data_IF_070132657502
#
_entry.id   IF_070132657502
#
_cell.length_a   1.000
_cell.length_b   1.000
_cell.length_c   1.000
_cell.angle_alpha   90.00
_cell.angle_beta   90.00
_cell.angle_gamma   90.00
#
_symmetry.space_group_name_H-M   'P 1'
#
loop_
_entity.id
_entity.type
_entity.pdbx_description
1 polymer ?
#
# COMPACT_ATOMS: atom_id res chain seq x y z
N UNK A 1 -14.52 -24.81 -8.94
CA UNK A 1 -13.91 -23.33 -7.76
C UNK A 1 -12.80 -22.68 -8.37
N UNK A 2 -12.80 -21.17 -8.65
CA UNK A 2 -11.96 -20.54 -9.63
C UNK A 2 -10.74 -20.94 -8.67
N UNK A 3 -9.69 -20.75 -9.48
CA UNK A 3 -8.17 -20.84 -8.31
C UNK A 3 -8.21 -19.64 -8.08
N UNK A 4 -7.64 -19.39 -6.43
CA UNK A 4 -7.46 -17.84 -6.14
C UNK A 4 -6.25 -17.53 -6.82
N UNK A 5 -6.45 -16.29 -6.83
CA UNK A 5 -4.46 -15.86 -7.78
C UNK A 5 -3.94 -15.36 -6.92
N UNK A 6 -2.41 -14.94 -6.73
CA UNK A 6 -1.72 -14.39 -6.19
C UNK A 6 -1.01 -13.31 -6.80
N UNK A 7 -1.39 -11.75 -6.43
CA UNK A 7 -0.81 -10.57 -7.13
C UNK A 7 -0.05 -9.73 -6.88
N UNK A 8 0.91 -9.23 -6.88
CA UNK A 8 1.92 -8.28 -6.13
C UNK A 8 1.37 -7.09 -5.87
N UNK A 9 1.46 -6.24 -4.74
CA UNK A 9 0.98 -5.14 -5.10
C UNK A 9 2.08 -4.23 -3.69
N UNK A 10 1.86 -2.94 -4.28
CA UNK A 10 3.27 -2.16 -3.63
C UNK A 10 2.72 -1.44 -2.47
N UNK A 11 3.92 -1.61 -1.62
CA UNK A 11 3.23 -0.54 -0.34
C UNK A 11 3.77 -0.19 0.38
N UNK A 12 4.23 1.33 0.68
CA UNK A 12 4.91 1.99 1.49
C UNK A 12 5.50 1.64 2.57
N UNK A 13 6.45 1.97 3.47
CA UNK A 13 6.72 1.76 4.80
C UNK A 13 5.65 2.01 5.90
N UNK A 14 5.23 2.97 5.82
CA UNK A 14 3.99 3.49 6.81
C UNK A 14 2.75 2.51 6.60
N UNK A 15 2.30 2.04 5.14
CA UNK A 15 1.20 1.23 4.88
C UNK A 15 1.43 -0.26 5.67
N UNK A 16 3.02 -0.61 5.21
CA UNK A 16 3.09 -1.73 5.75
C UNK A 16 3.02 -2.10 7.32
N UNK A 17 3.41 -0.94 7.83
CA UNK A 17 3.24 -0.76 9.84
C UNK A 17 1.68 -0.81 9.88
N UNK A 18 0.81 0.02 9.18
CA UNK A 18 -0.26 0.16 9.28
C UNK A 18 -1.48 -1.43 9.14
N UNK A 19 -0.46 -2.18 8.29
CA UNK A 19 -0.83 -3.81 7.77
C UNK A 19 -0.63 -4.40 9.07
N UNK A 20 0.66 -4.20 9.93
CA UNK A 20 1.14 -4.86 11.19
C UNK A 20 0.72 -5.06 11.74
N UNK A 21 0.09 -3.75 12.41
CA UNK A 21 -0.87 -3.24 14.01
C UNK A 21 -1.97 -3.44 13.36
N UNK A 22 -2.64 -3.88 12.03
CA UNK A 22 -3.76 -4.15 11.95
C UNK A 22 -4.90 -3.17 11.59
N UNK A 23 -4.45 -1.45 12.05
CA UNK A 23 -4.95 -0.25 11.36
C UNK A 23 -5.55 -0.12 10.19
N UNK A 24 -4.63 -0.92 9.03
CA UNK A 24 -4.74 -1.03 7.86
C UNK A 24 -5.64 -2.01 7.26
N UNK A 25 -6.87 -1.92 6.55
CA UNK A 25 -7.83 -2.93 5.91
C UNK A 25 -8.17 -2.36 4.28
N UNK A 26 -7.96 -1.50 4.27
CA UNK A 26 -8.23 -0.91 2.68
C UNK A 26 -7.31 -0.37 2.52
N UNK A 27 -7.45 -0.35 0.58
CA UNK A 27 -6.44 0.41 -0.13
C UNK A 27 -6.83 1.07 -1.23
N UNK A 28 -6.82 2.21 -2.00
CA UNK A 28 -7.12 2.77 -2.99
C UNK A 28 -5.81 2.70 -4.01
N UNK A 29 -6.58 2.59 -5.82
CA UNK A 29 -5.48 2.66 -6.49
C UNK A 29 -6.43 3.32 -7.88
N UNK A 30 -5.71 3.87 -8.44
CA UNK A 30 -6.15 4.79 -9.41
C UNK A 30 -6.19 3.84 -11.03
N UNK A 31 -7.78 3.56 -10.97
CA UNK A 31 -8.11 3.16 -12.15
C UNK A 31 -6.92 3.91 -13.80
N UNK A 32 -6.67 2.81 -13.97
CA UNK A 32 -5.77 3.45 -15.02
C UNK A 32 -6.35 2.78 -16.26
N UNK A 33 -6.22 3.84 -16.98
CA UNK A 33 -6.68 3.14 -18.95
C UNK A 33 -5.84 4.25 -19.66
N UNK A 34 -5.78 3.88 -20.97
CA UNK A 34 -4.79 4.20 -21.65
C UNK A 34 -5.75 5.88 -22.69
N UNK A 35 -6.77 6.24 -21.96
CA UNK A 35 -7.90 7.21 -22.38
C UNK A 35 -8.18 8.00 -21.17
N UNK A 36 -8.38 9.44 -21.19
CA UNK A 36 -9.31 10.19 -19.83
C UNK A 36 -10.25 9.70 -19.68
N UNK A 37 -10.63 9.37 -18.58
CA UNK A 37 -12.13 8.72 -18.55
C UNK A 37 -12.80 9.51 -16.96
N UNK A 38 -11.99 10.94 -16.59
CA UNK A 38 -12.28 12.12 -15.88
C UNK A 38 -13.58 12.22 -15.83
N UNK A 39 -13.95 12.40 -17.33
CA UNK A 39 -15.44 13.34 -17.45
C UNK A 39 -16.74 11.56 -17.75
N UNK A 40 -15.89 10.39 -17.40
CA UNK A 40 -17.05 9.46 -17.34
C UNK A 40 -17.93 9.33 -15.75
N UNK A 41 -19.18 8.55 -16.27
CA UNK A 41 -19.34 8.13 -14.84
C UNK A 41 -19.54 6.53 -14.67
N UNK A 42 -19.49 6.02 -13.14
CA UNK A 42 -19.06 4.99 -13.27
C UNK A 42 -20.58 3.76 -13.23
N UNK A 43 -20.48 2.66 -14.75
CA UNK A 43 -21.66 2.21 -14.50
C UNK A 43 -22.07 0.86 -14.23
N UNK A 44 -20.94 0.38 -13.36
CA UNK A 44 -21.20 -0.92 -12.28
C UNK A 44 -19.89 -1.87 -12.61
N UNK A 45 -20.32 -2.79 -12.33
CA UNK A 45 -19.94 -3.88 -12.51
C UNK A 45 -20.19 -5.40 -13.34
N UNK A 46 -19.51 -5.96 -14.21
CA UNK A 46 -20.06 -7.04 -14.98
C UNK A 46 -18.78 -8.44 -14.86
N UNK A 47 -18.93 -9.52 -14.39
CA UNK A 47 -17.90 -10.04 -14.57
C UNK A 47 -16.49 -9.35 -13.62
N UNK A 48 -15.53 -9.44 -14.89
CA UNK A 48 -14.27 -8.77 -13.39
C UNK A 48 -14.15 -7.22 -14.65
N UNK A 49 -14.92 -6.98 -14.92
CA UNK A 49 -14.58 -5.53 -15.21
C UNK A 49 -15.45 -4.18 -14.78
N UNK A 50 -15.17 -3.09 -14.58
CA UNK A 50 -15.89 -2.21 -14.14
C UNK A 50 -16.24 -1.72 -15.36
N UNK A 51 -17.84 -0.89 -15.56
CA UNK A 51 -17.72 -0.38 -17.13
C UNK A 51 -17.64 1.10 -16.37
N UNK A 52 -17.74 1.82 -17.55
CA UNK A 52 -17.66 3.60 -17.08
C UNK A 52 -18.43 4.01 -18.27
N UNK A 53 -19.22 4.93 -18.55
CA UNK A 53 -19.84 5.79 -19.39
C UNK A 53 -19.68 6.82 -19.89
N UNK A 54 -20.18 7.71 -20.85
CA UNK A 54 -20.32 8.67 -21.07
C UNK A 54 -20.94 8.93 -22.37
N UNK A 55 -21.24 10.20 -23.22
CA UNK A 55 -21.96 10.60 -24.36
C UNK A 55 -21.84 9.24 -25.61
N UNK A 56 -20.62 9.27 -25.75
CA UNK A 56 -19.93 8.26 -26.51
C UNK A 56 -20.21 6.75 -26.75
N UNK A 57 -20.12 6.16 -25.59
CA UNK A 57 -20.72 4.74 -24.91
C UNK A 57 -20.17 4.27 -23.67
N UNK A 58 -19.69 3.07 -23.62
CA UNK A 58 -19.67 2.16 -22.61
C UNK A 58 -18.18 1.65 -23.01
N UNK A 59 -17.41 1.89 -21.56
CA UNK A 59 -16.21 1.31 -21.50
C UNK A 59 -15.55 0.30 -20.39
N UNK A 60 -16.08 -0.73 -21.09
CA UNK A 60 -14.83 -1.83 -19.68
C UNK A 60 -13.62 -1.93 -19.50
N UNK A 61 -13.33 -2.12 -18.33
CA UNK A 61 -12.36 -1.73 -17.65
C UNK A 61 -11.65 -3.01 -16.68
N UNK A 62 -10.91 -3.93 -16.72
CA UNK A 62 -10.50 -5.22 -16.28
C UNK A 62 -9.71 -4.68 -15.13
N UNK A 63 -10.25 -4.85 -13.77
CA UNK A 63 -9.61 -4.88 -12.83
C UNK A 63 -8.45 -6.05 -12.48
N UNK A 64 -7.30 -5.82 -11.66
CA UNK A 64 -6.16 -6.64 -12.02
C UNK A 64 -6.32 -7.96 -10.65
N UNK A 65 -7.56 -7.84 -9.66
CA UNK A 65 -7.14 -8.42 -8.58
C UNK A 65 -8.91 -8.81 -8.13
N UNK A 66 -9.55 -9.81 -8.00
CA UNK A 66 -10.80 -10.08 -8.15
C UNK A 66 -11.18 -10.60 -6.42
N UNK A 67 -12.47 -10.08 -5.78
CA UNK A 67 -12.92 -10.89 -4.53
C UNK A 67 -11.70 -12.10 -4.53
N UNK A 68 -11.75 -12.81 -3.17
CA UNK A 68 -10.85 -13.58 -3.23
C UNK A 68 -9.87 -14.33 -3.79
N UNK A 69 -9.19 -13.34 -4.60
CA UNK A 69 -7.82 -13.28 -4.74
C UNK A 69 -6.84 -12.96 -3.70
N UNK A 70 -5.47 -13.36 -3.33
CA UNK A 70 -4.53 -13.25 -2.20
C UNK A 70 -3.74 -12.01 -2.96
N UNK A 71 -3.85 -10.48 -2.62
CA UNK A 71 -2.28 -9.88 -2.70
C UNK A 71 -1.12 -10.52 -2.24
N UNK A 72 -0.04 -10.35 -2.37
CA UNK A 72 1.26 -10.22 -1.65
C UNK A 72 1.64 -9.08 -2.24
N UNK A 73 2.20 -8.52 -0.51
CA UNK A 73 2.77 -7.29 -0.23
C UNK A 73 3.82 -7.20 -0.88
N UNK A 74 4.40 -6.26 -1.16
CA UNK A 74 6.13 -6.06 -1.84
C UNK A 74 6.36 -4.77 -0.82
N UNK A 75 6.99 -4.53 -0.05
CA UNK A 75 7.66 -3.26 0.70
C UNK A 75 9.17 -3.37 0.51
N UNK A 76 9.99 -2.16 1.08
CA UNK A 76 11.30 -1.97 1.31
C UNK A 76 11.86 -3.09 2.00
N UNK A 77 13.20 -3.40 1.61
CA UNK A 77 13.79 -4.33 1.93
C UNK A 77 15.12 -4.58 1.74
N UNK A 78 16.00 -5.01 3.02
CA UNK A 78 17.23 -5.69 2.57
C UNK A 78 17.76 -6.48 2.44
N UNK A 79 18.85 -7.57 2.02
CA UNK A 79 19.17 -8.68 2.42
C UNK A 79 20.58 -8.70 3.19
N UNK A 80 20.34 -9.40 4.22
CA UNK A 80 21.80 -9.26 4.76
C UNK A 80 22.48 -10.87 4.54
N UNK A 81 24.27 -10.32 3.64
CA UNK A 81 25.11 -11.54 3.28
C UNK A 81 26.34 -11.56 4.05
N UNK A 82 26.39 -12.69 4.10
CA UNK A 82 27.89 -13.73 4.40
C UNK A 82 28.79 -12.55 3.72
N UNK A 83 29.91 -12.21 3.71
CA UNK A 83 31.10 -11.15 3.82
C UNK A 83 31.68 -12.13 2.72
N UNK A 84 32.09 -13.69 3.30
CA UNK A 84 33.03 -14.52 2.65
C UNK A 84 32.10 -16.23 2.28
N UNK A 85 32.20 -15.97 0.98
CA UNK A 85 31.85 -17.50 0.24
C UNK A 85 32.19 -18.38 1.41
N UNK A 86 31.48 -19.27 1.72
CA UNK A 86 31.24 -20.73 2.91
C UNK A 86 32.01 -21.64 1.40
N UNK A 87 32.83 -22.32 2.01
CA UNK A 87 33.76 -23.09 1.28
C UNK A 87 33.04 -24.27 0.88
N UNK A 88 31.65 -24.57 0.90
CA UNK A 88 31.30 -25.57 0.42
C UNK A 88 29.65 -25.45 -0.92
N UNK A 89 29.74 -24.20 -1.61
CA UNK A 89 28.65 -24.14 -2.58
C UNK A 89 27.70 -23.62 -2.16
N UNK A 90 26.98 -23.35 -1.12
CA UNK A 90 25.91 -23.16 -0.12
C UNK A 90 25.14 -22.01 -0.75
N UNK A 91 24.68 -22.40 -1.62
CA UNK A 91 23.81 -21.06 -1.39
C UNK A 91 22.58 -20.29 0.15
N UNK A 92 23.66 -19.62 -0.02
CA UNK A 92 23.61 -18.45 1.31
C UNK A 92 22.37 -17.99 0.90
N UNK A 93 20.94 -18.33 1.12
CA UNK A 93 19.37 -17.45 0.71
C UNK A 93 19.66 -16.02 2.06
N UNK A 94 20.23 -15.05 1.78
CA UNK A 94 20.58 -13.85 2.59
C UNK A 94 19.28 -14.01 2.98
N UNK A 95 19.31 -13.63 4.86
CA UNK A 95 18.28 -12.94 5.39
C UNK A 95 17.66 -11.84 4.67
N UNK A 96 15.98 -11.97 4.72
CA UNK A 96 15.72 -10.64 4.02
C UNK A 96 15.25 -9.96 5.76
N UNK A 97 15.71 -8.30 5.60
CA UNK A 97 14.99 -7.61 6.45
C UNK A 97 14.22 -6.63 6.20
N UNK A 98 13.30 -5.96 6.66
CA UNK A 98 12.36 -5.12 6.01
C UNK A 98 12.37 -3.77 6.68
N UNK A 99 12.28 -2.65 5.79
CA UNK A 99 12.47 -1.15 6.26
C UNK A 99 11.44 -0.91 7.31
N UNK A 100 9.99 -1.44 7.51
CA UNK A 100 8.96 -1.22 8.26
C UNK A 100 9.21 -1.84 9.88
N UNK A 101 10.56 -2.92 9.77
CA UNK A 101 10.55 -3.38 11.55
C UNK A 101 11.55 -2.51 11.87
N UNK A 102 12.79 -1.55 11.12
CA UNK A 102 13.85 -0.78 11.60
C UNK A 102 13.50 0.56 11.46
N UNK A 103 12.83 1.13 10.67
CA UNK A 103 12.29 2.98 10.61
C UNK A 103 13.49 3.42 9.76
N UNK A 104 14.11 3.81 10.35
CA UNK A 104 15.71 4.62 9.83
C UNK A 104 16.82 4.19 10.41
N UNK A 105 16.80 2.95 11.01
CA UNK A 105 17.91 2.31 11.90
C UNK A 105 18.38 1.27 10.69
N UNK A 106 19.43 0.47 10.57
CA UNK A 106 19.48 -0.55 9.52
C UNK A 106 19.87 -1.84 10.89
N UNK A 107 19.71 -3.12 10.41
CA UNK A 107 19.66 -4.39 10.89
C UNK A 107 21.01 -3.78 11.76
N UNK A 108 21.14 -4.62 13.19
CA UNK A 108 22.49 -5.18 13.59
C UNK A 108 22.93 -5.83 13.14
N UNK A 109 24.06 -6.20 12.70
CA UNK A 109 24.95 -7.73 12.17
C UNK A 109 26.21 -7.20 12.76
N UNK A 110 26.76 -8.65 12.67
CA UNK A 110 28.74 -8.92 12.65
C UNK A 110 28.92 -8.49 11.87
N UNK A 111 29.81 -7.60 11.54
CA UNK A 111 30.43 -6.58 10.53
C UNK A 111 31.81 -7.34 9.50
N UNK A 112 32.42 -8.59 10.65
CA UNK A 112 33.38 -9.39 10.13
C UNK A 112 32.57 -10.60 9.29
N UNK A 113 31.59 -10.71 9.48
CA UNK A 113 30.99 -11.92 8.67
C UNK A 113 29.44 -11.57 7.83
N UNK A 114 29.25 -10.44 8.11
CA UNK A 114 27.72 -10.40 7.11
C UNK A 114 28.09 -8.90 6.83
N UNK A 115 27.39 -8.66 5.27
CA UNK A 115 27.10 -7.29 4.95
C UNK A 115 26.14 -6.95 4.27
N UNK A 116 25.43 -5.52 4.97
CA UNK A 116 24.10 -5.12 4.88
C UNK A 116 23.87 -4.63 2.90
N UNK A 117 23.43 -5.35 2.35
CA UNK A 117 23.60 -4.49 0.96
C UNK A 117 22.75 -3.23 0.42
N UNK A 118 21.93 -2.75 1.80
CA UNK A 118 20.88 -1.45 1.98
C UNK A 118 19.54 -1.91 1.83
N UNK A 119 19.09 -0.60 1.55
CA UNK A 119 17.68 -0.88 1.59
C UNK A 119 16.92 -0.84 0.05
N UNK A 120 16.50 -1.46 -0.64
CA UNK A 120 16.09 -1.37 -1.68
C UNK A 120 14.64 -1.36 -2.06
N UNK A 121 14.40 -0.32 -3.01
CA UNK A 121 12.72 -0.40 -3.48
C UNK A 121 11.95 -1.16 -2.90
N UNK A 122 10.53 -1.73 -3.09
CA UNK A 122 9.67 -2.22 -2.77
C UNK A 122 9.23 -3.08 -4.46
N UNK A 123 9.79 -2.53 -5.20
CA UNK A 123 9.54 -3.06 -6.60
C UNK A 123 9.91 -4.01 -6.71
N UNK A 124 11.55 -4.30 -6.21
CA UNK A 124 12.81 -5.57 -6.78
C UNK A 124 12.52 -6.04 -5.80
N UNK A 125 11.33 -6.12 -4.79
CA UNK A 125 11.45 -7.20 -3.81
C UNK A 125 10.77 -8.72 -4.52
N UNK A 126 11.27 -9.85 -4.40
CA UNK A 126 11.72 -11.02 -4.95
C UNK A 126 10.39 -11.70 -4.28
N UNK A 127 9.43 -12.37 -4.98
CA UNK A 127 8.23 -13.08 -4.17
C UNK A 127 8.45 -14.26 -3.07
N UNK A 128 9.74 -14.72 -3.12
CA UNK A 128 9.92 -15.59 -1.78
C UNK A 128 10.48 -14.36 -0.56
N UNK A 129 10.54 -13.66 -0.58
CA UNK A 129 10.55 -12.41 0.54
C UNK A 129 9.45 -11.98 0.94
N UNK A 130 8.30 -12.37 0.11
CA UNK A 130 6.93 -11.72 0.82
C UNK A 130 6.19 -12.23 2.29
N UNK A 131 6.30 -11.96 2.76
CA UNK A 131 5.78 -11.80 4.53
C UNK A 131 4.17 -11.82 4.90
N UNK A 132 3.38 -10.62 3.99
CA UNK A 132 2.36 -10.09 4.19
C UNK A 132 1.20 -10.51 2.83
N UNK A 133 0.00 -11.13 3.10
CA UNK A 133 -0.61 -11.51 2.48
C UNK A 133 -2.23 -11.26 2.98
N UNK A 134 -2.97 -10.90 1.87
CA UNK A 134 -3.95 -9.78 1.80
C UNK A 134 -5.25 -10.69 1.37
N UNK A 135 -6.18 -11.30 1.25
CA UNK A 135 -7.17 -11.47 0.79
C UNK A 135 -7.96 -10.58 0.70
N UNK A 136 -8.51 -10.54 -0.85
CA UNK A 136 -9.49 -9.33 -0.87
C UNK A 136 -11.23 -10.00 -0.92
N UNK A 137 -11.66 -9.04 0.15
CA UNK A 137 -12.96 -9.54 0.92
C UNK A 137 -14.16 -8.40 -0.38
N UNK A 138 -13.70 -7.26 -0.97
CA UNK A 138 -14.81 -6.50 -1.26
C UNK A 138 -13.99 -5.09 -2.21
N UNK A 139 -14.43 -5.14 -3.63
CA UNK A 139 -13.89 -4.38 -5.05
C UNK A 139 -14.97 -3.48 -5.08
N UNK A 140 -14.72 -1.98 -4.94
CA UNK A 140 -15.92 -1.00 -4.89
C UNK A 140 -14.84 0.03 -5.64
N UNK A 141 -15.53 0.90 -6.84
CA UNK A 141 -15.00 2.04 -7.56
C UNK A 141 -15.89 3.22 -7.03
N UNK A 142 -15.10 4.60 -6.96
CA UNK A 142 -15.59 5.73 -6.42
C UNK A 142 -14.18 6.73 -7.13
N UNK A 143 -14.75 8.20 -6.77
CA UNK A 143 -13.95 9.03 -6.82
C UNK A 143 -13.46 9.25 -5.69
N UNK A 144 -11.86 9.76 -6.02
CA UNK A 144 -11.28 9.96 -4.70
C UNK A 144 -11.30 10.74 -3.97
N UNK A 145 -12.09 11.51 -4.14
CA UNK A 145 -12.74 12.77 -2.56
C UNK A 145 -13.73 12.77 -2.23
N UNK A 146 -14.51 11.46 -3.27
CA UNK A 146 -16.24 10.55 -1.97
C UNK A 146 -15.38 9.72 -0.84
N UNK A 147 -14.18 9.97 -0.82
CA UNK A 147 -13.46 9.11 0.80
C UNK A 147 -14.12 9.58 1.60
N UNK A 148 -14.82 8.51 2.97
CA UNK A 148 -15.33 9.30 4.19
C UNK A 148 -14.42 8.85 5.14
N UNK A 149 -14.22 9.82 6.42
CA UNK A 149 -13.11 9.50 7.66
C UNK A 149 -12.77 8.54 8.00
N UNK A 150 -14.20 7.41 7.97
CA UNK A 150 -14.37 5.51 8.22
C UNK A 150 -12.79 5.27 7.16
N UNK A 151 -13.22 5.53 6.35
CA UNK A 151 -12.23 5.08 5.48
C UNK A 151 -11.01 5.38 5.08
N UNK A 152 -10.93 6.78 5.63
CA UNK A 152 -9.72 7.19 5.80
C UNK A 152 -8.75 7.10 6.86
N UNK A 153 -9.34 6.46 7.81
CA UNK A 153 -8.57 5.68 8.60
C UNK A 153 -8.54 4.27 8.62
N UNK A 154 -9.43 3.34 7.53
CA UNK A 154 -9.31 2.50 7.27
C UNK A 154 -8.24 1.92 6.24
N UNK A 155 -7.50 3.43 5.42
CA UNK A 155 -6.75 3.46 4.93
C UNK A 155 -5.19 3.20 6.09
N UNK A 156 -5.17 3.20 7.00
CA UNK A 156 -4.48 3.06 8.10
C UNK A 156 -3.55 4.49 8.06
N UNK A 157 -3.94 5.62 8.35
CA UNK A 157 -3.08 7.04 8.80
C UNK A 157 -3.57 6.90 10.45
N UNK A 158 -2.05 7.58 10.61
CA UNK A 158 -2.00 7.58 12.08
C UNK A 158 -2.82 8.98 12.42
N UNK A 159 -3.53 8.65 13.90
CA UNK A 159 -3.99 9.50 14.91
C UNK A 159 -2.64 9.35 16.16
N UNK A 160 -1.81 10.92 16.07
CA UNK A 160 -0.86 10.92 16.44
C UNK A 160 -1.42 11.13 18.03
N UNK A 161 -2.41 11.62 18.56
CA UNK A 161 -3.18 11.50 19.71
C UNK A 161 -4.09 10.76 19.66
N UNK A 162 -4.05 9.14 20.04
CA UNK A 162 -5.37 8.82 20.21
C UNK A 162 -6.09 8.62 21.50
N UNK A 163 -5.76 9.29 22.84
CA UNK A 163 -5.86 9.43 23.80
C UNK A 163 -6.97 10.57 24.01
N UNK A 164 -6.97 11.51 22.92
CA UNK A 164 -8.06 12.46 23.05
C UNK A 164 -9.43 12.27 22.50
N UNK A 165 -10.39 12.93 22.83
CA UNK A 165 -11.52 12.88 22.19
C UNK A 165 -11.55 13.19 20.30
N UNK A 166 -12.46 12.42 19.70
CA UNK A 166 -12.16 12.65 18.77
C UNK A 166 -12.15 13.93 17.53
N UNK A 167 -12.55 15.04 18.66
CA UNK A 167 -12.64 16.41 18.06
C UNK A 167 -11.22 17.35 18.38
N UNK A 168 -10.54 16.52 19.25
CA UNK A 168 -9.39 17.08 19.51
C UNK A 168 -8.72 16.19 19.20
N UNK A 169 -8.38 15.45 18.13
CA UNK A 169 -7.41 14.39 17.51
C UNK A 169 -6.43 15.02 16.36
N UNK A 170 -5.49 14.83 16.26
CA UNK A 170 -4.52 15.34 15.49
C UNK A 170 -4.17 14.23 15.02
N UNK A 171 -4.29 14.48 13.65
CA UNK A 171 -3.59 13.22 12.40
C UNK A 171 -2.07 13.56 12.01
N UNK A 172 -1.74 12.55 11.28
CA UNK A 172 -0.70 12.68 10.76
C UNK A 172 -0.10 13.59 9.22
N UNK A 173 0.80 14.14 9.18
CA UNK A 173 1.07 15.20 8.22
C UNK A 173 2.08 13.95 7.55
N UNK A 174 1.87 13.62 6.38
CA UNK A 174 2.71 12.62 5.70
C UNK A 174 3.54 13.22 4.71
N UNK A 175 3.28 14.82 4.29
CA UNK A 175 3.73 15.57 3.37
C UNK A 175 4.15 17.30 3.71
N UNK A 176 4.92 17.35 5.16
CA UNK A 176 5.03 18.00 6.14
C UNK A 176 5.92 19.27 5.45
N UNK A 177 6.11 20.55 5.47
CA UNK A 177 6.57 21.56 4.48
C UNK A 177 8.26 21.37 5.15
N UNK A 178 9.25 21.36 4.43
CA UNK A 178 10.47 21.06 4.87
C UNK A 178 10.94 22.10 6.09
N UNK A 179 10.66 23.06 5.99
CA UNK A 179 10.65 24.25 7.23
C UNK A 179 10.15 24.15 8.32
N UNK A 180 9.17 23.40 8.59
CA UNK A 180 8.28 23.45 9.64
C UNK A 180 8.97 22.32 10.71
N UNK A 181 9.29 22.54 11.61
CA UNK A 181 10.52 21.83 12.89
C UNK A 181 9.39 21.48 13.94
N UNK A 182 8.06 21.76 14.05
CA UNK A 182 7.04 21.33 14.53
C UNK A 182 6.02 20.94 13.65
N UNK A 183 5.57 19.97 13.27
CA UNK A 183 4.40 18.83 12.79
C UNK A 183 3.40 19.62 13.58
N UNK A 184 2.59 20.17 12.93
CA UNK A 184 1.18 20.08 13.05
C UNK A 184 0.82 19.72 12.54
N UNK A 185 -0.09 18.66 13.08
CA UNK A 185 -0.86 17.61 12.75
C UNK A 185 -2.10 18.67 11.99
N UNK A 186 -2.84 17.51 11.20
CA UNK A 186 -3.56 17.80 10.47
C UNK A 186 -5.35 17.45 11.75
N UNK A 187 -6.59 18.29 11.28
CA UNK A 187 -7.91 18.18 12.07
C UNK A 187 -8.61 17.19 11.78
N UNK A 188 -8.58 16.44 9.91
CA UNK A 188 -9.26 15.47 10.06
C UNK A 188 -8.49 13.81 9.44
N UNK A 189 -9.17 13.21 9.25
CA UNK A 189 -8.53 11.64 8.72
C UNK A 189 -8.50 12.19 7.59
N UNK A 190 -9.53 12.63 6.92
CA UNK A 190 -9.36 13.12 5.30
C UNK A 190 -8.20 13.80 5.13
N UNK A 191 -7.87 14.88 5.62
CA UNK A 191 -6.88 15.90 5.70
C UNK A 191 -5.19 15.31 5.42
N UNK A 192 -5.51 14.30 6.57
CA UNK A 192 -4.44 13.28 7.12
C UNK A 192 -3.84 12.22 5.51
N UNK A 193 -5.45 11.47 4.76
CA UNK A 193 -5.33 10.74 4.07
C UNK A 193 -4.93 11.46 2.19
N UNK A 194 -5.09 12.84 2.38
CA UNK A 194 -4.73 13.54 1.05
C UNK A 194 -3.21 14.02 1.09
N UNK A 195 -2.83 14.22 2.31
CA UNK A 195 -1.39 14.56 2.44
C UNK A 195 -0.54 13.52 2.10
N UNK A 196 -1.11 11.96 2.57
CA UNK A 196 -0.54 10.63 2.15
C UNK A 196 -0.89 10.12 0.62
N UNK A 197 -1.72 10.68 0.30
CA UNK A 197 -1.86 10.33 -1.44
C UNK A 197 -0.88 11.20 -1.82
N UNK A 198 -0.99 12.74 -1.41
CA UNK A 198 -0.43 13.24 -2.25
C UNK A 198 1.54 13.03 -2.47
N UNK A 199 1.88 12.76 -1.41
CA UNK A 199 3.25 12.43 -0.69
C UNK A 199 3.89 10.76 -1.67
N UNK A 200 2.82 10.19 -2.30
CA UNK A 200 2.89 9.05 -3.15
C UNK A 200 2.95 9.22 -4.79
N UNK A 201 1.61 10.06 -5.04
CA UNK A 201 1.61 10.06 -6.43
C UNK A 201 1.17 11.40 -6.50
N UNK A 202 2.23 12.48 -6.12
CA UNK A 202 2.95 13.83 -6.50
C UNK A 202 1.53 15.11 -5.67
N UNK A 203 2.14 16.37 -5.74
CA UNK A 203 1.64 17.30 -5.39
C UNK A 203 0.25 17.76 -6.29
N UNK A 204 -0.92 17.83 -6.05
CA UNK A 204 -2.02 18.50 -6.86
C UNK A 204 -2.71 17.14 -6.96
N UNK A 205 -2.37 16.54 -7.09
CA UNK A 205 -2.79 14.66 -7.62
C UNK A 205 -3.75 14.14 -6.58
N UNK A 206 -4.30 14.82 -5.89
CA UNK A 206 -5.81 14.85 -4.83
C UNK A 206 -7.41 15.89 -5.54
N UNK A 207 -5.86 17.03 -6.14
CA UNK A 207 -7.77 17.63 -6.96
C UNK A 207 -7.58 17.28 -8.01
N UNK A 208 -6.78 16.74 -8.86
CA UNK A 208 -7.44 15.60 -10.34
C UNK A 208 -8.78 14.99 -10.07
N UNK A 209 -9.00 14.30 -8.33
CA UNK A 209 -10.23 13.31 -8.06
C UNK A 209 -10.15 12.17 -9.26
N UNK A 210 -9.23 11.41 -9.50
CA UNK A 210 -9.51 10.24 -9.72
C UNK A 210 -10.55 9.09 -9.70
N UNK A 211 -10.94 8.31 -10.45
CA UNK A 211 -11.52 7.05 -10.34
C UNK A 211 -10.44 6.18 -9.46
N UNK A 212 -11.08 5.50 -9.01
CA UNK A 212 -9.79 4.42 -7.57
C UNK A 212 -10.99 3.19 -7.96
N UNK A 213 -10.05 1.95 -7.55
CA UNK A 213 -10.62 1.48 -7.00
C UNK A 213 -10.08 0.75 -5.91
N UNK A 214 -11.17 0.80 -4.89
CA UNK A 214 -11.01 0.31 -3.73
C UNK A 214 -10.80 -0.79 -3.19
N UNK A 215 -10.24 -1.29 -3.13
CA UNK A 215 -9.75 -2.66 -1.91
C UNK A 215 -10.14 -2.60 -0.27
N UNK A 216 -11.39 -3.84 0.30
CA UNK A 216 -11.07 -3.65 1.17
C UNK A 216 -10.60 -5.57 1.16
N UNK A 217 -9.97 -5.74 2.14
CA UNK A 217 -9.42 -6.86 2.57
C UNK A 217 -8.65 -7.32 3.90
N UNK A 218 -8.39 -8.48 4.36
CA UNK A 218 -7.65 -9.01 5.45
C UNK A 218 -6.94 -9.93 5.31
N UNK A 219 -5.94 -9.67 6.63
CA UNK A 219 -4.78 -10.06 6.38
C UNK A 219 -4.51 -11.77 6.76
N UNK A 220 -3.88 -12.47 5.92
CA UNK A 220 -4.28 -13.95 5.52
C UNK A 220 -2.68 -14.26 5.96
N UNK A 221 -2.89 -15.88 6.19
CA UNK A 221 -1.43 -16.58 5.77
C UNK A 221 -1.12 -17.17 4.84
N UNK A 222 0.21 -17.28 4.69
CA UNK A 222 0.75 -17.69 3.07
C UNK A 222 0.18 -18.84 2.56
N UNK A 223 -0.56 -18.31 1.25
CA UNK A 223 -0.83 -19.71 0.62
C UNK A 223 -0.48 -20.82 0.17
N UNK A 224 -0.87 -21.79 0.91
CA UNK A 224 -0.19 -23.43 0.51
C UNK A 224 0.83 -23.11 -1.26
N UNK A 225 0.35 -22.69 -1.94
CA UNK A 225 1.02 -22.65 -3.10
C UNK A 225 1.61 -21.33 -3.49
N UNK A 226 2.52 -20.55 -3.06
CA UNK A 226 3.01 -19.40 -3.24
C UNK A 226 4.43 -19.48 -3.17
#
# INVERSE_FOLDING_TARGET
MEKKQTKPMLFSTPMIKALLDGSKNQTRRIVKHGMDISQMTFAGFREDQAYFKDEKGLLGMKFTTNVGDVIWCRETFGILQPTHATPQGTNYDGTYHYKADYGNEKPKWDEGAFEFDGWKPSLFMPKQACRLFLEVTNIRVERLNDISESDAVAEGIINDTPSLPDEDSVWRDYNPPKWEILVKGLASPIDSYKSLWESINGKGSWDINPFVFVYDFKVVERPVNF
#
